data_IF_600372273795
#
_entry.id   IF_600372273795
#
_cell.length_a   1.000
_cell.length_b   1.000
_cell.length_c   1.000
_cell.angle_alpha   90.00
_cell.angle_beta   90.00
_cell.angle_gamma   90.00
#
_symmetry.space_group_name_H-M   'P 1'
#
loop_
_entity.id
_entity.type
_entity.pdbx_description
1 polymer ?
#
# COMPACT_ATOMS: atom_id res chain seq x y z
N UNK A 1 6.97 -1.15 -5.85
CA UNK A 1 7.12 -1.53 -7.18
C UNK A 1 7.85 -3.18 -7.08
N UNK A 2 8.26 -3.56 -6.09
CA UNK A 2 8.67 -5.21 -6.19
C UNK A 2 9.17 -5.65 -4.48
N UNK A 3 9.30 -6.77 -4.65
CA UNK A 3 9.78 -6.92 -3.47
C UNK A 3 11.12 -5.97 -2.97
N UNK A 4 11.07 -6.22 -1.53
CA UNK A 4 11.76 -5.17 -0.54
C UNK A 4 11.43 -3.74 -0.84
N UNK A 5 10.92 -3.19 -1.98
CA UNK A 5 10.86 -1.81 -1.95
C UNK A 5 10.52 -1.34 -0.78
N UNK A 6 10.48 -1.39 0.79
CA UNK A 6 9.62 -0.74 1.54
C UNK A 6 8.34 -0.79 2.10
N UNK A 7 7.09 -1.78 1.40
CA UNK A 7 6.41 -1.63 1.18
C UNK A 7 5.37 -1.49 2.62
N UNK A 8 5.82 -2.65 3.49
CA UNK A 8 5.27 -2.73 4.91
C UNK A 8 5.81 -1.34 5.82
N UNK A 9 7.29 -0.95 5.49
CA UNK A 9 7.67 -0.08 6.53
C UNK A 9 6.45 1.22 6.27
N UNK A 10 6.41 1.79 5.08
CA UNK A 10 5.51 2.62 4.85
C UNK A 10 3.94 2.23 5.34
N UNK A 11 2.88 1.43 4.99
CA UNK A 11 2.21 1.07 5.47
C UNK A 11 2.12 1.38 6.99
N UNK A 12 2.80 0.93 7.72
CA UNK A 12 3.11 1.04 9.22
C UNK A 12 2.82 2.85 9.48
N UNK A 13 3.93 2.84 8.75
CA UNK A 13 4.28 4.41 9.16
C UNK A 13 2.77 5.36 8.60
N UNK A 14 2.21 5.04 7.91
CA UNK A 14 0.72 5.41 7.53
C UNK A 14 -0.36 4.93 8.74
N UNK A 15 -0.21 3.64 9.28
CA UNK A 15 -1.07 3.51 10.13
C UNK A 15 -0.58 4.13 11.67
N UNK A 16 0.36 4.10 11.98
CA UNK A 16 1.36 5.35 12.86
C UNK A 16 0.79 6.40 12.87
N UNK A 17 0.68 7.20 12.03
CA UNK A 17 0.92 8.95 11.79
C UNK A 17 -1.05 9.20 11.44
N UNK A 18 -1.72 7.80 11.02
CA UNK A 18 -3.21 8.19 11.30
C UNK A 18 -3.53 7.97 12.78
N UNK A 19 -2.87 7.29 13.27
CA UNK A 19 -3.86 7.05 14.42
C UNK A 19 -3.02 8.22 15.39
N UNK A 20 -1.78 8.41 15.17
CA UNK A 20 -1.49 9.71 16.05
C UNK A 20 -2.17 11.21 15.68
N UNK A 21 -2.98 11.28 14.53
CA UNK A 21 -4.05 12.55 14.28
C UNK A 21 -5.63 11.88 14.82
N UNK A 22 -5.53 10.93 15.69
CA UNK A 22 -6.61 10.78 16.63
C UNK A 22 -8.08 9.69 15.59
N UNK A 23 -7.28 9.25 14.35
CA UNK A 23 -8.12 8.14 13.97
C UNK A 23 -7.97 6.65 14.25
N UNK A 24 -9.53 5.90 14.08
CA UNK A 24 -9.37 4.52 14.09
C UNK A 24 -8.58 4.12 12.87
N UNK A 25 -7.82 3.22 12.81
CA UNK A 25 -7.00 2.81 12.16
C UNK A 25 -6.72 1.38 11.52
N UNK A 26 -6.95 0.72 10.66
CA UNK A 26 -7.52 -1.19 10.19
C UNK A 26 -6.12 -1.03 9.53
N UNK A 27 -5.53 -2.13 9.12
CA UNK A 27 -4.42 -3.28 8.95
C UNK A 27 -4.69 -3.94 7.89
N UNK A 28 -4.17 -4.15 6.60
CA UNK A 28 -4.52 -5.17 5.85
C UNK A 28 -3.67 -5.06 4.71
N UNK A 29 -3.55 -6.67 4.96
CA UNK A 29 -2.33 -7.11 3.16
C UNK A 29 -3.06 -7.82 2.50
N UNK A 30 -3.22 -7.81 1.28
CA UNK A 30 -3.88 -7.99 0.34
C UNK A 30 -3.35 -9.35 -0.71
N UNK A 31 -2.14 -9.03 -1.12
CA UNK A 31 -1.83 -9.97 -1.64
C UNK A 31 0.12 -10.51 -1.31
N UNK A 32 0.74 -10.93 -1.97
CA UNK A 32 1.76 -11.95 -1.49
C UNK A 32 1.58 -13.03 -0.97
N UNK A 33 2.94 -12.95 -0.40
CA UNK A 33 3.34 -14.33 0.67
C UNK A 33 2.65 -14.55 2.36
N UNK A 34 2.20 -15.16 2.95
CA UNK A 34 2.02 -14.47 4.42
C UNK A 34 3.35 -14.53 5.24
N UNK A 35 2.85 -13.74 5.92
CA UNK A 35 4.20 -12.89 6.99
C UNK A 35 3.72 -12.07 7.97
N UNK A 36 3.37 -13.08 9.06
CA UNK A 36 2.71 -12.57 10.36
C UNK A 36 3.36 -11.21 10.82
N UNK A 37 4.87 -10.98 10.17
CA UNK A 37 5.34 -9.93 10.70
C UNK A 37 5.08 -8.51 10.01
N UNK A 38 4.76 -8.38 8.67
CA UNK A 38 3.87 -7.76 8.00
C UNK A 38 2.52 -6.85 8.84
N UNK A 39 1.94 -7.68 8.92
CA UNK A 39 0.53 -7.25 9.92
C UNK A 39 0.82 -6.88 11.14
N UNK A 40 1.77 -7.36 11.96
CA UNK A 40 1.87 -7.31 13.11
C UNK A 40 2.46 -5.91 13.35
N UNK A 41 3.60 -5.43 12.32
CA UNK A 41 4.54 -4.27 12.01
C UNK A 41 2.89 -3.30 12.17
N UNK A 42 1.56 -3.24 11.40
CA UNK A 42 0.75 -2.57 11.18
C UNK A 42 -0.25 -2.46 12.48
N UNK A 43 0.25 -3.30 12.89
CA UNK A 43 -1.01 -3.32 14.37
C UNK A 43 -0.14 -2.78 15.23
N UNK A 44 1.51 -3.23 15.58
CA UNK A 44 2.22 -2.22 16.61
C UNK A 44 2.39 -0.77 16.14
N UNK A 45 1.89 -0.52 15.18
CA UNK A 45 2.22 1.11 14.67
C UNK A 45 0.69 1.53 14.88
N UNK A 46 -0.34 0.98 15.24
CA UNK A 46 -1.37 1.37 15.70
C UNK A 46 -2.65 1.27 15.09
N UNK A 47 -2.54 0.16 14.22
CA UNK A 47 -3.73 -0.34 13.20
C UNK A 47 -4.47 -1.38 14.42
N UNK A 48 -5.75 -1.13 14.54
CA UNK A 48 -6.81 -1.54 15.58
C UNK A 48 -7.15 -2.82 15.47
N UNK A 49 -7.93 -3.31 14.10
CA UNK A 49 -7.89 -4.76 13.46
C UNK A 49 -6.90 -4.74 12.56
N UNK A 50 -6.74 -5.57 12.42
CA UNK A 50 -5.63 -5.96 11.02
C UNK A 50 -5.98 -7.72 10.71
N UNK A 51 -5.81 -7.28 9.21
CA UNK A 51 -6.10 -9.12 8.67
C UNK A 51 -5.26 -9.17 7.40
N UNK A 52 -4.60 -10.47 6.71
CA UNK A 52 -4.70 -10.94 5.63
C UNK A 52 -5.17 -11.90 5.01
N UNK A 53 -4.76 -12.07 3.83
CA UNK A 53 -5.48 -13.58 3.00
C UNK A 53 -5.47 -15.00 3.62
N UNK A 54 -4.74 -14.98 4.94
CA UNK A 54 -4.63 -15.94 5.95
C UNK A 54 -5.60 -16.64 6.37
N UNK A 55 -6.94 -15.39 6.61
CA UNK A 55 -7.97 -15.51 7.18
C UNK A 55 -9.08 -16.11 6.81
N UNK A 56 -8.51 -16.38 5.09
CA UNK A 56 -9.88 -17.35 4.02
C UNK A 56 -8.78 -18.70 4.52
N UNK A 57 -7.99 -18.67 4.64
CA UNK A 57 -7.19 -20.02 4.73
C UNK A 57 -6.22 -20.24 3.58
N UNK A 58 -5.40 -19.14 2.82
CA UNK A 58 -4.71 -18.76 1.79
C UNK A 58 -3.28 -18.82 2.35
N UNK A 59 -1.86 -19.36 1.86
CA UNK A 59 -0.80 -19.10 2.69
C UNK A 59 -0.19 -18.39 1.88
N UNK A 60 -0.60 -18.14 0.33
CA UNK A 60 -0.35 -17.12 -0.32
C UNK A 60 -1.26 -16.26 -1.22
N UNK A 61 -0.75 -15.55 -1.92
CA UNK A 61 -1.84 -15.20 -3.12
C UNK A 61 -1.53 -15.87 -4.16
N UNK A 62 -0.42 -16.31 -4.40
CA UNK A 62 0.19 -16.74 -5.33
C UNK A 62 -0.47 -17.68 -6.55
N UNK A 63 -1.18 -17.88 -7.57
CA UNK A 63 -1.72 -18.75 -8.62
C UNK A 63 -3.22 -18.55 -8.20
N UNK A 64 -3.83 -17.80 -6.86
CA UNK A 64 -4.97 -17.51 -6.93
C UNK A 64 -6.25 -17.32 -8.45
N UNK A 65 -6.96 -17.45 -8.81
CA UNK A 65 -7.53 -17.23 -9.63
C UNK A 65 -8.81 -15.78 -9.64
N UNK A 66 -9.12 -14.96 -10.41
CA UNK A 66 -9.55 -14.00 -10.21
C UNK A 66 -10.84 -14.06 -9.32
N UNK A 67 -11.43 -15.15 -8.92
CA UNK A 67 -12.70 -15.40 -8.18
C UNK A 67 -11.91 -14.80 -6.63
N UNK A 68 -11.24 -15.70 -6.46
CA UNK A 68 -10.28 -16.00 -5.14
C UNK A 68 -9.57 -15.21 -4.81
N UNK A 69 -9.40 -14.09 -5.37
CA UNK A 69 -8.94 -12.57 -4.87
C UNK A 69 -9.63 -11.67 -5.05
N UNK A 70 -10.90 -11.67 -5.94
CA UNK A 70 -11.83 -10.84 -5.68
C UNK A 70 -13.10 -11.63 -3.91
N UNK A 71 -12.92 -12.88 -3.96
CA UNK A 71 -13.05 -13.70 -2.37
C UNK A 71 -12.34 -12.90 -1.46
N UNK A 72 -11.06 -13.03 -1.56
CA UNK A 72 -10.60 -12.52 -0.26
C UNK A 72 -10.67 -10.32 -0.18
N UNK A 73 -10.60 -9.91 -1.12
CA UNK A 73 -10.69 -8.55 -0.72
C UNK A 73 -12.80 -8.20 -0.45
N UNK A 74 -13.56 -8.54 -0.93
CA UNK A 74 -14.67 -8.87 -0.38
C UNK A 74 -14.85 -8.99 0.98
N UNK A 75 -13.87 -10.11 1.81
CA UNK A 75 -14.05 -10.54 3.05
C UNK A 75 -13.69 -9.24 3.69
N UNK A 76 -11.80 -9.10 3.73
CA UNK A 76 -11.08 -8.31 3.96
C UNK A 76 -11.50 -6.80 3.85
N UNK A 77 -12.48 -6.38 2.48
CA UNK A 77 -13.23 -5.29 3.34
C UNK A 77 -14.19 -4.74 4.05
N UNK A 78 -15.29 -5.77 4.06
CA UNK A 78 -15.98 -6.24 4.70
C UNK A 78 -15.51 -6.51 6.27
N UNK A 79 -15.01 -7.09 6.45
CA UNK A 79 -14.40 -7.26 7.87
C UNK A 79 -13.65 -5.76 8.33
N UNK A 80 -12.82 -5.44 7.94
CA UNK A 80 -11.88 -3.82 8.03
C UNK A 80 -12.51 -2.66 7.82
N UNK A 81 -13.66 -2.63 6.45
CA UNK A 81 -14.12 -1.79 6.47
C UNK A 81 -15.39 -1.05 6.71
N UNK A 82 -16.25 -1.97 7.48
CA UNK A 82 -17.58 -1.73 8.09
C UNK A 82 -17.61 -0.86 8.72
N UNK A 83 -16.74 0.38 9.44
CA UNK A 83 -16.93 1.14 10.06
C UNK A 83 -16.36 2.60 9.11
N UNK A 84 -17.34 3.09 8.05
CA UNK A 84 -16.84 4.20 7.15
C UNK A 84 -16.01 5.63 7.68
N UNK A 85 -16.27 5.53 9.24
CA UNK A 85 -14.97 6.64 10.04
C UNK A 85 -13.89 6.14 10.00
N UNK A 86 -14.01 4.76 9.91
CA UNK A 86 -12.70 4.21 10.06
C UNK A 86 -11.25 4.10 8.90
N UNK A 87 -9.91 4.42 8.74
CA UNK A 87 -9.11 4.09 7.60
C UNK A 87 -8.90 3.00 7.53
N UNK A 88 -8.87 2.24 6.33
CA UNK A 88 -7.82 0.78 5.78
C UNK A 88 -6.83 1.45 5.14
N UNK A 89 -5.45 1.24 5.76
CA UNK A 89 -3.97 1.14 5.48
C UNK A 89 -3.96 -0.50 4.40
N UNK A 90 -3.79 -0.39 3.46
CA UNK A 90 -3.55 -2.07 3.04
C UNK A 90 -2.96 -1.70 1.55
N UNK A 91 -1.84 -3.28 2.32
CA UNK A 91 -0.52 -3.31 1.79
C UNK A 91 -0.63 -4.48 0.23
N UNK A 92 -0.62 -4.12 -1.11
CA UNK A 92 -0.06 -5.07 -2.25
C UNK A 92 1.09 -5.37 -2.48
N UNK A 93 1.24 -6.63 -2.54
CA UNK A 93 2.50 -6.77 -2.43
C UNK A 93 2.32 -8.36 -3.45
N UNK A 94 3.48 -8.28 -4.40
CA UNK A 94 4.78 -8.08 -4.18
C UNK A 94 5.10 -6.64 -5.00
N UNK A 95 4.31 -6.65 -5.99
CA UNK A 95 4.63 -5.46 -7.31
C UNK A 95 3.46 -5.09 -8.39
N UNK A 96 3.54 -3.93 -8.80
CA UNK A 96 2.62 -4.00 -9.35
C UNK A 96 2.74 -4.54 -10.93
N UNK A 97 3.45 -5.65 -11.32
CA UNK A 97 3.38 -6.24 -12.45
C UNK A 97 2.98 -7.66 -11.85
N UNK A 98 2.85 -8.03 -11.00
CA UNK A 98 2.87 -9.27 -10.06
C UNK A 98 1.22 -9.32 -11.05
N UNK A 99 1.07 -10.81 -11.47
CA UNK A 99 -0.19 -11.09 -11.81
C UNK A 99 -1.11 -10.69 -10.68
N UNK A 100 -1.59 -11.31 -9.52
CA UNK A 100 -2.31 -11.04 -8.92
C UNK A 100 -2.43 -9.74 -8.05
N UNK A 101 -1.73 -8.72 -8.51
CA UNK A 101 -1.60 -7.61 -7.84
C UNK A 101 -2.23 -6.69 -8.69
N UNK A 102 -1.73 -7.14 -10.46
CA UNK A 102 -2.10 -6.54 -11.33
C UNK A 102 -3.80 -6.44 -11.46
N UNK A 103 -4.17 -7.81 -11.63
CA UNK A 103 -5.64 -8.48 -11.40
C UNK A 103 -6.46 -7.61 -10.71
N UNK A 104 -5.51 -7.45 -9.67
CA UNK A 104 -6.97 -6.64 -8.52
C UNK A 104 -6.50 -4.80 -8.76
N UNK A 105 -5.83 -4.92 -8.87
CA UNK A 105 -5.72 -3.28 -9.88
C UNK A 105 -6.18 -2.89 -10.96
N UNK A 106 -6.39 -3.84 -12.24
CA UNK A 106 -7.41 -3.70 -13.16
C UNK A 106 -8.94 -3.69 -12.68
N UNK A 107 -9.13 -4.52 -11.56
CA UNK A 107 -10.75 -4.05 -11.09
C UNK A 107 -11.18 -2.58 -10.69
N UNK A 108 -11.94 -2.23 -11.49
CA UNK A 108 -12.71 -1.28 -10.88
C UNK A 108 -13.11 -1.39 -9.66
N UNK A 109 -14.00 -2.21 -9.08
CA UNK A 109 -14.79 -2.54 -7.58
C UNK A 109 -13.69 -1.94 -6.72
N UNK A 110 -12.24 -2.64 -6.83
CA UNK A 110 -11.22 -2.53 -6.45
C UNK A 110 -10.33 -1.08 -6.15
N UNK A 111 -10.24 -0.87 -7.56
CA UNK A 111 -9.60 0.65 -7.38
C UNK A 111 -10.58 1.55 -6.81
N UNK A 112 -12.28 1.33 -6.93
CA UNK A 112 -12.77 2.79 -6.74
C UNK A 112 -12.68 2.78 -5.20
N UNK A 113 -12.70 1.78 -4.07
CA UNK A 113 -12.39 1.88 -2.92
C UNK A 113 -11.11 2.21 -2.06
N UNK A 114 -9.95 2.54 -3.31
CA UNK A 114 -8.83 3.66 -3.05
C UNK A 114 -9.07 4.99 -3.24
N UNK A 115 -9.18 5.29 -1.69
CA UNK A 115 -8.63 7.25 -1.65
C UNK A 115 -7.90 8.05 -1.67
N UNK A 116 -6.70 7.31 -1.43
CA UNK A 116 -5.22 7.64 -1.52
C UNK A 116 -4.23 6.01 -1.78
N UNK A 117 -3.39 6.48 -2.88
CA UNK A 117 -2.60 5.82 -3.53
C UNK A 117 -0.79 6.22 -3.26
N UNK A 118 -0.24 5.43 -2.34
CA UNK A 118 1.06 5.61 -2.23
C UNK A 118 1.81 4.33 -2.50
N UNK A 119 3.07 5.00 -3.92
CA UNK A 119 3.78 4.34 -4.11
C UNK A 119 4.90 3.87 -3.62
N UNK A 120 5.45 2.44 -3.20
CA UNK A 120 6.44 2.40 -2.65
C UNK A 120 7.95 1.59 -3.90
N UNK A 121 9.31 2.04 -4.16
CA UNK A 121 9.82 1.93 -4.52
C UNK A 121 11.41 1.68 -4.40
N UNK A 122 12.50 0.95 -4.95
CA UNK A 122 13.31 0.74 -3.98
C UNK A 122 14.32 1.58 -4.89
N UNK A 123 14.21 1.98 -5.68
CA UNK A 123 15.11 3.21 -6.57
C UNK A 123 14.73 3.98 -7.39
N UNK A 124 14.99 5.25 -7.48
CA UNK A 124 14.48 6.66 -8.73
C UNK A 124 14.20 6.17 -9.99
N UNK A 125 15.23 5.27 -10.52
CA UNK A 125 14.72 4.68 -11.82
C UNK A 125 13.34 3.65 -11.65
N UNK A 126 13.52 2.64 -10.75
CA UNK A 126 12.32 1.99 -10.64
C UNK A 126 10.99 2.65 -10.01
N UNK A 127 11.08 3.40 -9.60
CA UNK A 127 9.97 4.60 -9.55
C UNK A 127 9.43 5.03 -10.72
N UNK A 128 10.56 6.00 -11.69
CA UNK A 128 10.07 6.64 -12.62
C UNK A 128 9.37 5.66 -13.57
N UNK A 129 9.61 4.52 -13.93
CA UNK A 129 9.24 3.29 -14.39
C UNK A 129 7.81 3.15 -13.92
N UNK A 130 7.79 2.73 -12.76
CA UNK A 130 6.48 1.88 -11.85
C UNK A 130 5.66 3.34 -11.87
N UNK A 131 5.53 4.73 -11.83
CA UNK A 131 4.66 5.60 -12.25
C UNK A 131 4.54 5.41 -13.68
N UNK A 132 4.74 5.21 -14.53
CA UNK A 132 5.12 5.23 -16.08
C UNK A 132 3.50 4.01 -16.17
N UNK A 133 3.67 2.64 -15.48
CA UNK A 133 3.29 1.69 -15.69
C UNK A 133 1.97 1.47 -15.22
N UNK A 134 2.05 2.02 -14.15
CA UNK A 134 0.41 2.86 -12.88
C UNK A 134 -0.19 4.06 -13.99
N UNK A 135 0.40 4.78 -14.39
CA UNK A 135 -0.42 5.89 -15.44
C UNK A 135 -0.94 5.13 -16.71
N UNK A 136 -0.14 4.04 -17.29
CA UNK A 136 -0.31 3.18 -18.90
C UNK A 136 -1.35 2.86 -18.58
N UNK A 137 -0.90 1.43 -17.55
CA UNK A 137 -1.39 0.64 -17.58
C UNK A 137 -3.15 0.06 -17.25
N UNK A 138 -2.48 0.88 -15.63
CA UNK A 138 -4.12 0.68 -14.28
C UNK A 138 -4.77 2.43 -15.02
N UNK A 139 -4.22 2.89 -15.08
CA UNK A 139 -4.95 4.61 -15.23
C UNK A 139 -4.66 5.33 -14.12
N UNK A 140 -3.80 4.97 -13.09
CA UNK A 140 -3.40 4.78 -11.63
C UNK A 140 -2.60 6.42 -11.83
N UNK A 141 -2.63 7.65 -10.57
CA UNK A 141 -1.41 8.02 -10.05
C UNK A 141 -1.42 8.33 -8.90
N UNK A 142 -0.24 7.76 -8.49
CA UNK A 142 -0.37 7.91 -6.58
C UNK A 142 -0.58 9.13 -6.37
N UNK A 143 -0.64 9.70 -5.04
CA UNK A 143 -0.94 10.76 -3.92
C UNK A 143 0.24 10.80 -3.20
N UNK A 144 1.10 9.85 -3.20
CA UNK A 144 2.65 9.93 -2.56
C UNK A 144 3.24 8.58 -3.15
N UNK A 145 4.97 9.04 -3.12
CA UNK A 145 5.97 7.83 -3.40
C UNK A 145 6.51 8.06 -2.04
N UNK A 146 7.10 6.54 -1.81
CA UNK A 146 7.69 6.01 -0.18
C UNK A 146 8.53 5.11 -0.83
N UNK A 147 9.14 4.26 -0.10
CA UNK A 147 10.00 3.01 0.03
C UNK A 147 11.00 3.60 0.24
N UNK A 148 12.14 2.61 0.01
CA UNK A 148 13.53 2.49 0.02
C UNK A 148 14.21 3.50 -0.71
N UNK A 149 13.54 4.38 -1.70
CA UNK A 149 14.35 5.51 -2.79
C UNK A 149 14.34 6.43 -1.66
N UNK A 150 13.25 6.54 -0.80
CA UNK A 150 13.09 7.88 -0.15
C UNK A 150 13.98 8.20 1.25
N UNK A 151 14.69 6.86 1.02
CA UNK A 151 15.70 7.04 2.20
C UNK A 151 17.36 7.65 1.46
N UNK A 152 16.97 7.98 0.20
CA UNK A 152 18.81 8.54 -0.23
C UNK A 152 17.97 10.35 -0.53
N UNK A 153 18.69 10.93 -0.07
CA UNK A 153 18.16 12.75 -0.65
C UNK A 153 18.35 12.59 -2.16
N UNK A 154 19.44 11.90 -2.99
CA UNK A 154 19.74 11.71 -4.20
C UNK A 154 18.55 11.24 -4.91
N UNK A 155 18.03 10.50 -4.71
CA UNK A 155 17.02 9.85 -4.92
C UNK A 155 15.43 10.55 -5.13
N UNK A 156 15.54 11.41 -4.04
CA UNK A 156 14.22 11.79 -4.14
C UNK A 156 14.71 13.02 -5.04
N UNK A 157 15.74 13.79 -4.83
CA UNK A 157 15.92 15.22 -6.01
C UNK A 157 15.74 14.49 -7.25
N UNK A 158 15.72 13.17 -7.73
CA UNK A 158 15.76 12.31 -9.05
C UNK A 158 14.09 12.41 -8.89
N UNK A 159 13.67 11.95 -7.97
CA UNK A 159 11.82 11.79 -8.05
C UNK A 159 11.87 12.91 -8.05
N UNK A 160 11.61 14.48 -7.80
CA UNK A 160 10.59 15.02 -7.84
C UNK A 160 11.04 16.28 -9.41
N UNK A 161 12.18 16.13 -10.14
CA UNK A 161 12.03 15.83 -11.74
C UNK A 161 10.80 15.34 -12.41
N UNK A 162 10.52 14.45 -11.71
CA UNK A 162 9.58 13.26 -13.08
C UNK A 162 8.19 13.45 -12.08
N UNK A 163 7.92 13.90 -11.48
CA UNK A 163 6.77 14.00 -10.62
C UNK A 163 6.39 15.24 -9.60
N UNK A 164 5.35 16.04 -9.18
CA UNK A 164 5.10 16.50 -8.29
C UNK A 164 4.56 15.66 -7.26
N UNK A 165 4.20 14.15 -6.63
CA UNK A 165 4.03 13.69 -5.78
C UNK A 165 5.10 13.23 -5.23
N UNK A 166 4.65 13.73 -3.31
CA UNK A 166 5.25 13.80 -2.47
C UNK A 166 5.65 12.93 -2.54
N UNK A 167 7.28 13.09 -1.33
CA UNK A 167 7.86 11.75 -1.41
C UNK A 167 8.37 11.65 0.21
N UNK A 168 8.30 10.56 0.89
CA UNK A 168 8.16 11.04 2.28
C UNK A 168 8.78 9.05 2.65
N UNK A 169 9.75 9.43 3.54
CA UNK A 169 10.32 8.29 4.22
C UNK A 169 9.32 7.57 5.56
N UNK A 170 9.29 6.55 4.64
CA UNK A 170 8.36 5.12 5.84
C UNK A 170 8.76 5.59 7.36
N UNK A 171 10.42 5.73 7.39
CA UNK A 171 11.03 5.41 8.77
C UNK A 171 10.54 6.94 9.67
N UNK A 172 10.54 7.86 9.20
CA UNK A 172 10.15 9.04 9.45
C UNK A 172 9.10 9.91 9.43
N UNK A 173 7.93 9.47 8.49
CA UNK A 173 6.78 10.10 8.06
C UNK A 173 6.40 10.81 9.27
N UNK A 174 6.11 11.87 8.93
CA UNK A 174 5.65 13.52 10.28
C UNK A 174 3.91 13.57 10.07
N UNK A 175 3.51 14.16 10.16
CA UNK A 175 2.03 14.56 10.88
C UNK A 175 1.66 15.03 9.47
N UNK A 176 2.31 16.33 9.36
CA UNK A 176 1.99 17.60 8.91
C UNK A 176 2.42 16.77 7.00
N UNK A 177 3.08 15.97 6.88
CA UNK A 177 3.48 15.46 5.80
C UNK A 177 2.17 14.07 5.22
N UNK A 178 1.48 13.66 6.32
CA UNK A 178 0.72 12.73 6.05
C UNK A 178 -0.63 13.80 5.83
N UNK A 179 -0.32 14.75 6.32
CA UNK A 179 -2.32 16.05 6.38
C UNK A 179 -1.75 16.56 5.09
N UNK A 180 -0.88 16.50 4.23
CA UNK A 180 -0.76 16.80 2.80
C UNK A 180 -1.34 15.65 1.93
N UNK A 181 -1.13 14.14 2.48
CA UNK A 181 -1.33 13.02 1.53
C UNK A 181 -3.43 13.21 1.54
N UNK A 182 -3.81 12.90 3.06
CA UNK A 182 -5.08 13.30 2.92
C UNK A 182 -5.45 14.12 2.01
#
# INVERSE_FOLDING_TARGET
TAMNSGKSLAAAACCRSLHQMGYTVNGCKMTGTASLQDILHMNDSGAKDFADFTYLGHPSSYMLSQDELMSIFHTLDGKLGSNQKNFIVVEFADGINQRETAMLLESPEVVNRVHKLIFCAADALGAVGGLHILKTKFNLVPDAISGVCSSSPLHVRELTSFTEAPVFNGADLKLDQMAEIL
#
